data_IF_080731735995
#
_entry.id   IF_080731735995
#
_cell.length_a   1.000
_cell.length_b   1.000
_cell.length_c   1.000
_cell.angle_alpha   90.00
_cell.angle_beta   90.00
_cell.angle_gamma   90.00
#
_symmetry.space_group_name_H-M   'P 1'
#
loop_
_entity.id
_entity.type
_entity.pdbx_description
1 polymer ?
#
# COMPACT_ATOMS: atom_id res chain seq x y z
N UNK A 1 -2.27 -19.00 25.81
CA UNK A 1 -3.43 -18.04 27.49
C UNK A 1 -2.41 -17.98 27.87
N UNK A 2 -1.32 -19.15 29.03
CA UNK A 2 -0.80 -19.14 29.79
C UNK A 2 0.35 -17.94 29.97
N UNK A 3 0.56 -17.15 29.00
CA UNK A 3 2.11 -16.21 29.07
C UNK A 3 1.42 -14.77 29.76
N UNK A 4 0.02 -14.72 30.27
CA UNK A 4 -0.11 -14.08 30.58
C UNK A 4 -1.56 -13.61 31.76
N UNK A 5 -1.09 -15.25 32.62
CA UNK A 5 -1.73 -15.73 33.45
C UNK A 5 -0.87 -15.72 34.87
N UNK A 6 -1.13 -15.61 35.87
CA UNK A 6 -1.09 -15.55 37.11
C UNK A 6 -1.29 -16.64 38.28
N UNK A 7 -0.38 -17.24 38.72
CA UNK A 7 -1.07 -18.25 39.62
C UNK A 7 0.18 -17.81 41.12
N UNK A 8 -0.29 -17.37 42.09
CA UNK A 8 0.07 -17.25 43.34
C UNK A 8 1.12 -15.66 42.75
N UNK A 9 1.66 -15.85 43.05
CA UNK A 9 3.13 -14.47 42.77
C UNK A 9 3.77 -15.51 41.32
N UNK A 10 3.75 -16.20 40.96
CA UNK A 10 4.40 -16.60 39.92
C UNK A 10 3.68 -16.52 38.78
N UNK A 11 4.30 -15.36 37.81
CA UNK A 11 4.11 -14.80 36.20
C UNK A 11 3.75 -16.29 35.14
N UNK A 12 3.49 -16.21 34.06
CA UNK A 12 3.32 -17.18 32.95
C UNK A 12 3.48 -18.50 33.83
N UNK A 13 2.48 -18.99 34.26
CA UNK A 13 2.64 -20.34 34.90
C UNK A 13 2.69 -21.69 33.94
N UNK A 14 3.61 -22.44 34.10
CA UNK A 14 4.18 -23.84 33.36
C UNK A 14 2.62 -24.71 33.25
N UNK A 15 2.16 -25.22 32.45
CA UNK A 15 1.37 -26.20 32.46
C UNK A 15 2.30 -27.75 32.89
N UNK A 16 2.89 -27.84 32.67
CA UNK A 16 4.18 -28.62 33.17
C UNK A 16 4.37 -28.81 34.45
N UNK A 17 4.40 -27.90 35.22
CA UNK A 17 5.25 -27.62 36.51
C UNK A 17 4.12 -26.92 37.38
N UNK A 18 3.24 -26.01 37.04
CA UNK A 18 2.49 -25.45 38.12
C UNK A 18 1.36 -25.31 38.41
N UNK A 19 0.43 -25.50 36.98
CA UNK A 19 -1.06 -25.66 36.50
C UNK A 19 -1.28 -27.33 36.12
N UNK A 20 -2.46 -27.61 36.61
CA UNK A 20 -3.37 -28.17 35.30
C UNK A 20 -4.37 -27.19 34.52
N UNK A 21 -4.05 -27.33 33.08
CA UNK A 21 -5.04 -26.78 32.20
C UNK A 21 -5.54 -27.57 31.56
N UNK A 22 -6.83 -27.01 31.96
CA UNK A 22 -8.22 -27.82 31.14
C UNK A 22 -8.95 -27.08 30.13
N UNK A 23 -9.11 -27.17 28.58
CA UNK A 23 -9.88 -26.49 27.74
C UNK A 23 -11.38 -26.56 28.19
N UNK A 24 -11.94 -25.36 27.58
CA UNK A 24 -13.32 -25.16 27.91
C UNK A 24 -13.66 -25.21 26.43
N UNK A 25 -14.90 -24.18 26.24
CA UNK A 25 -15.51 -24.37 24.85
C UNK A 25 -14.79 -23.29 23.92
N UNK A 26 -14.73 -23.34 22.62
CA UNK A 26 -14.96 -22.53 21.50
C UNK A 26 -16.04 -22.14 21.13
N UNK A 27 -16.10 -21.05 20.84
CA UNK A 27 -16.62 -20.05 19.99
C UNK A 27 -17.20 -20.33 18.64
N UNK A 28 -16.08 -21.65 18.33
CA UNK A 28 -15.80 -21.91 16.77
C UNK A 28 -15.42 -23.26 16.63
N UNK A 29 -15.74 -24.25 15.67
CA UNK A 29 -15.26 -25.60 16.16
C UNK A 29 -13.43 -25.69 15.31
N UNK A 30 -13.09 -24.38 14.97
CA UNK A 30 -12.26 -24.75 13.96
C UNK A 30 -10.84 -24.41 14.98
N UNK A 31 -11.13 -24.02 16.34
CA UNK A 31 -10.26 -23.37 17.59
C UNK A 31 -10.06 -24.56 18.16
N UNK A 32 -8.85 -24.93 18.58
CA UNK A 32 -7.99 -26.62 19.39
C UNK A 32 -7.19 -25.96 20.13
N UNK A 33 -7.33 -25.63 21.71
CA UNK A 33 -6.56 -25.39 21.89
C UNK A 33 -5.65 -26.87 23.14
N UNK A 34 -3.85 -26.42 22.73
CA UNK A 34 -3.15 -27.27 23.16
C UNK A 34 -2.92 -27.63 24.44
N UNK A 35 -2.48 -28.78 25.13
CA UNK A 35 -1.56 -29.05 26.65
C UNK A 35 -0.73 -27.81 27.10
N UNK A 36 -0.21 -27.22 25.93
CA UNK A 36 0.79 -26.25 26.19
C UNK A 36 0.26 -24.68 26.44
N UNK A 37 -0.78 -24.80 26.34
CA UNK A 37 -2.22 -23.66 26.42
C UNK A 37 -1.87 -22.76 25.11
N UNK A 38 -1.54 -23.20 24.05
CA UNK A 38 -1.48 -22.69 22.84
C UNK A 38 -3.10 -23.30 22.19
N UNK A 39 -3.30 -21.86 21.35
CA UNK A 39 -4.65 -22.22 20.34
C UNK A 39 -3.97 -22.26 18.93
N UNK A 40 -4.60 -23.65 18.49
CA UNK A 40 -4.74 -23.29 17.09
C UNK A 40 -5.65 -23.39 16.27
N UNK A 41 -5.75 -22.75 15.25
CA UNK A 41 -6.60 -22.22 14.03
C UNK A 41 -6.50 -22.86 13.00
N UNK A 42 -7.80 -23.84 13.00
CA UNK A 42 -7.44 -24.78 11.79
C UNK A 42 -7.74 -23.93 10.62
N UNK A 43 -7.17 -24.13 9.24
CA UNK A 43 -7.44 -23.97 7.80
C UNK A 43 -8.78 -23.24 7.43
N UNK A 44 -9.40 -22.02 6.95
CA UNK A 44 -10.27 -22.28 6.29
C UNK A 44 -11.55 -21.74 7.38
N UNK A 45 -10.77 -21.47 8.80
CA UNK A 45 -11.66 -20.58 10.11
C UNK A 45 -11.78 -19.33 9.41
N UNK A 46 -13.05 -18.53 9.11
CA UNK A 46 -13.72 -17.22 8.62
C UNK A 46 -12.90 -16.28 9.68
N UNK A 47 -12.77 -15.42 9.11
CA UNK A 47 -12.45 -13.90 9.72
C UNK A 47 -13.61 -13.48 10.87
N UNK A 48 -13.24 -13.32 11.97
CA UNK A 48 -14.14 -12.94 12.91
C UNK A 48 -13.39 -12.63 14.26
N UNK A 49 -14.40 -12.30 15.63
CA UNK A 49 -14.24 -12.44 16.80
C UNK A 49 -14.43 -13.86 17.47
N UNK A 50 -13.44 -14.82 17.74
CA UNK A 50 -13.92 -15.74 18.86
C UNK A 50 -13.53 -16.06 20.13
N UNK A 51 -14.26 -16.59 21.18
CA UNK A 51 -13.58 -16.51 22.55
C UNK A 51 -13.16 -18.37 22.75
N UNK A 52 -12.74 -18.66 23.35
CA UNK A 52 -12.18 -20.01 23.93
C UNK A 52 -11.84 -19.67 25.82
N UNK A 53 -12.65 -20.63 26.28
CA UNK A 53 -13.18 -20.68 27.94
C UNK A 53 -11.73 -21.88 27.70
N UNK A 54 -11.50 -21.41 29.26
CA UNK A 54 -10.32 -22.24 29.78
C UNK A 54 -10.43 -22.67 31.38
N UNK A 55 -9.75 -23.60 31.96
CA UNK A 55 -9.50 -23.56 33.36
C UNK A 55 -8.10 -23.72 33.48
N UNK A 56 -7.85 -23.46 34.68
CA UNK A 56 -6.60 -23.64 35.87
C UNK A 56 -6.14 -23.73 36.70
N UNK A 57 -6.03 -24.76 37.12
CA UNK A 57 -5.75 -25.46 38.48
C UNK A 57 -4.26 -25.46 38.83
N UNK A 58 -4.20 -24.99 40.26
CA UNK A 58 -2.80 -25.15 41.42
C UNK A 58 -2.43 -26.84 41.03
N UNK A 59 -1.47 -27.27 40.77
CA UNK A 59 -0.72 -28.76 40.85
C UNK A 59 -0.76 -28.87 42.46
N UNK A 60 -0.69 -27.76 43.16
CA UNK A 60 0.20 -27.95 44.14
C UNK A 60 -0.94 -27.54 45.86
N UNK A 61 -2.52 -27.71 44.61
CA UNK A 61 -3.84 -27.63 45.30
C UNK A 61 -4.61 -27.58 44.10
N UNK A 62 -5.19 -28.95 43.97
CA UNK A 62 -5.97 -28.73 42.42
C UNK A 62 -7.41 -28.56 43.04
N UNK A 63 -8.32 -28.03 43.98
CA UNK A 63 -9.17 -27.72 44.43
C UNK A 63 -9.63 -25.91 43.70
N UNK A 64 -8.19 -25.59 43.93
CA UNK A 64 -8.09 -24.13 43.41
C UNK A 64 -8.01 -24.15 42.08
N UNK A 65 -8.96 -23.49 41.62
CA UNK A 65 -9.17 -23.29 40.21
C UNK A 65 -9.58 -22.08 39.63
N UNK A 66 -9.41 -21.41 38.62
CA UNK A 66 -9.60 -20.14 37.75
C UNK A 66 -10.15 -20.61 36.88
N UNK A 67 -11.30 -19.78 36.12
CA UNK A 67 -11.60 -20.03 34.76
C UNK A 67 -11.20 -18.33 34.00
N UNK A 68 -11.15 -18.40 32.80
CA UNK A 68 -10.83 -17.10 31.87
C UNK A 68 -11.48 -17.53 30.86
N UNK A 69 -11.18 -16.22 29.28
CA UNK A 69 -11.65 -16.25 28.15
C UNK A 69 -10.82 -15.96 27.56
N UNK A 70 -9.85 -16.50 26.36
CA UNK A 70 -9.12 -16.15 25.92
C UNK A 70 -10.17 -15.55 24.70
N UNK A 71 -9.92 -14.20 24.38
CA UNK A 71 -9.96 -13.42 22.54
C UNK A 71 -9.15 -13.23 22.17
N UNK A 72 -10.13 -13.57 21.02
CA UNK A 72 -9.20 -14.68 19.32
C UNK A 72 -9.67 -13.13 18.31
N UNK A 73 -9.30 -12.84 17.52
CA UNK A 73 -9.35 -11.74 16.36
C UNK A 73 -8.80 -12.81 15.59
N UNK A 74 -9.37 -13.07 13.73
CA UNK A 74 -9.08 -13.63 12.86
C UNK A 74 -9.57 -12.29 12.04
N UNK A 75 -7.98 -12.01 11.17
CA UNK A 75 -8.37 -11.31 10.44
C UNK A 75 -7.30 -12.08 9.13
N UNK A 76 -7.88 -10.85 7.38
CA UNK A 76 -6.70 -11.40 6.62
C UNK A 76 -5.75 -10.80 6.59
N UNK A 77 -4.24 -11.30 6.05
CA UNK A 77 -3.10 -10.75 6.19
C UNK A 77 -2.95 -9.71 5.30
N UNK A 78 -2.50 -8.78 5.31
CA UNK A 78 -2.47 -7.67 4.72
C UNK A 78 -1.05 -7.02 4.44
N UNK A 79 -0.47 -6.81 2.93
CA UNK A 79 0.73 -6.87 3.09
C UNK A 79 1.06 -5.63 1.69
N UNK A 80 1.69 -4.43 2.37
CA UNK A 80 1.74 -3.07 1.57
C UNK A 80 3.08 -2.76 1.22
N UNK A 81 3.49 -3.20 -0.02
CA UNK A 81 4.68 -2.51 -0.46
C UNK A 81 4.99 -1.36 -1.33
N UNK A 82 6.53 -0.90 -1.10
CA UNK A 82 7.16 0.82 -1.49
C UNK A 82 7.15 0.04 -2.80
N UNK A 83 6.42 1.35 -3.66
CA UNK A 83 6.50 2.09 -5.13
C UNK A 83 7.67 2.90 -5.62
N UNK A 84 8.17 2.56 -6.67
CA UNK A 84 8.98 3.44 -6.94
C UNK A 84 9.32 3.84 -8.31
N UNK A 85 8.13 5.09 -9.07
CA UNK A 85 8.48 5.59 -10.10
C UNK A 85 9.23 6.22 -10.80
N UNK A 86 10.54 6.14 -9.70
CA UNK A 86 11.44 7.34 -10.14
C UNK A 86 12.37 7.44 -11.08
N UNK A 87 12.28 5.91 -12.25
CA UNK A 87 12.82 5.46 -13.65
C UNK A 87 12.26 6.30 -14.62
N UNK A 88 10.65 6.65 -14.59
CA UNK A 88 9.91 7.39 -15.51
C UNK A 88 9.31 8.20 -14.97
N UNK A 89 10.17 9.80 -15.15
CA UNK A 89 9.75 10.86 -14.46
C UNK A 89 8.69 11.50 -15.47
N UNK A 90 7.59 12.09 -14.61
CA UNK A 90 5.99 12.93 -15.42
C UNK A 90 6.69 13.69 -15.63
N UNK A 91 5.70 14.59 -16.47
CA UNK A 91 5.45 16.15 -16.57
C UNK A 91 5.07 16.72 -15.62
N UNK A 92 5.11 18.02 -15.49
CA UNK A 92 4.25 19.25 -14.68
C UNK A 92 3.54 19.47 -15.32
N UNK A 93 3.42 19.64 -16.79
CA UNK A 93 2.93 20.77 -17.60
C UNK A 93 1.26 20.20 -17.27
N UNK A 94 0.95 19.02 -16.72
CA UNK A 94 -1.05 19.13 -16.43
C UNK A 94 -1.05 18.12 -15.87
N UNK A 95 -2.13 17.71 -15.14
CA UNK A 95 -2.76 16.43 -14.51
C UNK A 95 -2.13 15.34 -14.95
N UNK A 96 -1.27 14.63 -14.28
CA UNK A 96 -0.73 13.37 -15.08
C UNK A 96 -0.84 12.11 -13.84
N UNK A 97 -1.64 10.73 -13.92
CA UNK A 97 -1.24 9.55 -13.69
C UNK A 97 0.17 8.88 -13.96
N UNK A 98 0.43 9.15 -12.45
CA UNK A 98 2.05 8.75 -12.57
C UNK A 98 2.20 7.26 -12.43
N UNK A 99 1.24 6.47 -11.69
CA UNK A 99 1.31 4.52 -11.78
C UNK A 99 0.29 4.28 -10.74
N UNK A 100 0.06 2.89 -10.85
CA UNK A 100 -0.78 2.07 -9.97
C UNK A 100 0.16 1.65 -9.03
N UNK A 101 -0.41 2.12 -7.24
CA UNK A 101 0.20 1.66 -6.21
C UNK A 101 -0.06 0.09 -5.65
N UNK A 102 -1.00 -0.32 -6.52
CA UNK A 102 -1.70 -1.92 -5.74
C UNK A 102 -1.28 -2.99 -6.75
N UNK A 103 -0.63 -2.38 -7.86
CA UNK A 103 0.21 -3.56 -9.37
C UNK A 103 2.21 -3.39 -8.93
N UNK A 104 2.13 -1.90 -8.76
CA UNK A 104 3.86 -1.84 -8.82
C UNK A 104 4.07 -2.61 -7.29
N UNK A 105 5.53 -2.81 -7.46
CA UNK A 105 6.43 -3.50 -8.13
C UNK A 105 8.10 -3.50 -7.61
N UNK A 106 8.33 -2.54 -6.41
CA UNK A 106 9.45 -2.75 -6.12
C UNK A 106 9.37 -3.35 -4.18
N UNK A 107 9.46 -4.68 -4.39
CA UNK A 107 9.15 -5.32 -3.27
C UNK A 107 8.11 -6.30 -3.70
N UNK A 108 7.30 -6.41 -4.44
CA UNK A 108 6.38 -7.16 -4.85
C UNK A 108 5.15 -6.27 -5.08
N UNK A 109 4.35 -7.04 -5.70
CA UNK A 109 2.80 -6.57 -5.32
C UNK A 109 2.07 -6.61 -4.39
N UNK A 110 0.96 -5.48 -3.59
CA UNK A 110 0.48 -5.53 -2.54
C UNK A 110 -0.40 -6.55 -2.68
N UNK A 111 -0.55 -7.41 -1.14
CA UNK A 111 -1.49 -8.70 -0.95
C UNK A 111 -2.54 -8.38 0.42
N UNK A 112 -4.04 -9.08 -0.13
CA UNK A 112 -4.61 -9.60 0.72
C UNK A 112 -4.37 -11.20 0.82
N UNK A 113 -5.00 -11.58 2.08
CA UNK A 113 -4.79 -12.70 1.87
C UNK A 113 -3.73 -13.65 1.55
N UNK A 114 -2.58 -12.83 1.50
CA UNK A 114 -1.55 -13.80 0.44
C UNK A 114 -1.51 -13.75 -1.00
N UNK A 115 -2.79 -13.27 -1.69
CA UNK A 115 -2.98 -13.20 -2.89
C UNK A 115 -2.49 -11.67 -3.22
N UNK A 116 -1.89 -11.35 -4.16
CA UNK A 116 -2.14 -10.01 -5.19
C UNK A 116 -3.90 -9.09 -5.31
N UNK A 117 -3.69 -7.92 -4.78
CA UNK A 117 -5.06 -7.18 -4.52
C UNK A 117 -5.51 -6.94 -6.31
N UNK A 118 -6.13 -7.81 -6.55
CA UNK A 118 -6.94 -8.15 -7.88
C UNK A 118 -8.41 -6.84 -8.17
N UNK A 119 -9.21 -7.16 -6.50
CA UNK A 119 -10.29 -6.32 -6.66
C UNK A 119 -9.98 -5.14 -5.52
N UNK A 120 -9.63 -3.87 -6.19
CA UNK A 120 -9.75 -2.47 -5.36
C UNK A 120 -10.66 -2.33 -4.46
N UNK A 121 -11.89 -2.91 -4.34
CA UNK A 121 -13.33 -2.56 -3.56
C UNK A 121 -13.04 -3.59 -2.31
N UNK A 122 -12.27 -3.81 -2.33
CA UNK A 122 -11.62 -4.66 -1.09
C UNK A 122 -10.59 -3.77 -0.20
N UNK A 123 -10.50 -3.12 -0.39
CA UNK A 123 -9.85 -2.21 0.47
C UNK A 123 -10.00 -0.84 0.15
N UNK A 124 -9.59 0.10 1.08
CA UNK A 124 -9.57 1.78 1.35
C UNK A 124 -7.97 1.81 0.96
N UNK A 125 -7.76 2.80 0.02
CA UNK A 125 -6.46 3.78 -0.21
C UNK A 125 -6.55 5.33 0.71
N UNK A 126 -5.56 5.60 0.88
CA UNK A 126 -5.31 7.00 1.65
C UNK A 126 -4.57 7.34 2.02
N UNK A 127 -4.04 8.88 1.59
CA UNK A 127 -2.86 9.88 1.88
C UNK A 127 -2.73 10.12 2.80
N UNK A 128 -1.53 9.12 3.89
CA UNK A 128 -1.21 9.73 5.08
C UNK A 128 -0.08 11.08 5.13
N UNK A 129 0.55 11.27 3.87
CA UNK A 129 1.37 11.97 3.94
C UNK A 129 1.84 12.52 2.48
N UNK A 130 1.55 13.67 1.79
CA UNK A 130 2.09 14.23 0.35
C UNK A 130 3.08 13.93 0.15
N UNK A 131 4.25 14.21 1.12
CA UNK A 131 5.74 14.28 1.36
C UNK A 131 6.01 15.44 0.31
N UNK A 132 5.63 16.81 0.65
CA UNK A 132 5.94 18.14 0.24
C UNK A 132 5.02 17.93 -1.17
N UNK A 133 4.18 17.35 -1.74
CA UNK A 133 3.61 17.36 -3.26
C UNK A 133 2.10 17.62 -2.93
N UNK A 134 1.74 19.01 -2.96
CA UNK A 134 0.37 19.42 -2.44
C UNK A 134 -0.78 19.24 -3.68
N UNK A 135 -1.65 18.56 -3.59
CA UNK A 135 -3.26 18.29 -4.16
C UNK A 135 -2.36 17.02 -5.00
N UNK A 136 -1.62 16.06 -4.62
CA UNK A 136 -1.49 14.26 -4.78
C UNK A 136 -3.10 14.17 -4.78
N UNK A 137 -3.01 13.29 -5.79
CA UNK A 137 -4.42 12.30 -5.39
C UNK A 137 -4.32 10.42 -5.61
N UNK A 138 -5.20 10.26 -4.92
CA UNK A 138 -5.04 8.58 -5.19
C UNK A 138 -6.37 7.93 -5.04
N UNK A 139 -6.66 7.15 -6.04
CA UNK A 139 -7.61 6.64 -6.23
C UNK A 139 -8.10 5.37 -5.56
N UNK A 140 -9.56 4.98 -5.57
CA UNK A 140 -9.80 4.02 -5.05
C UNK A 140 -9.58 2.66 -5.74
N UNK A 141 -8.87 2.64 -7.45
CA UNK A 141 -8.23 1.68 -7.78
C UNK A 141 -6.45 1.32 -7.73
N UNK A 142 -6.09 2.45 -6.80
CA UNK A 142 -4.78 2.24 -6.78
C UNK A 142 -4.15 3.86 -7.63
N UNK A 143 -4.53 4.01 -8.73
CA UNK A 143 -4.21 5.12 -9.51
C UNK A 143 -3.25 6.61 -8.56
N UNK A 144 -2.29 6.99 -8.53
CA UNK A 144 -2.21 8.35 -8.26
C UNK A 144 -1.60 9.22 -9.33
N UNK A 145 -2.17 9.99 -9.05
CA UNK A 145 -1.51 11.30 -9.78
C UNK A 145 -1.02 12.18 -9.41
N UNK A 146 -0.28 13.67 -9.69
CA UNK A 146 0.00 14.52 -9.44
C UNK A 146 -0.95 15.65 -10.26
N UNK A 147 -1.07 17.19 -9.62
CA UNK A 147 -1.63 18.25 -10.33
C UNK A 147 -0.68 18.30 -11.33
N UNK A 148 -1.16 19.54 -12.40
CA UNK A 148 -0.22 20.53 -13.24
C UNK A 148 0.12 21.64 -12.50
N UNK A 149 1.18 22.12 -12.97
CA UNK A 149 2.43 22.77 -12.22
C UNK A 149 2.65 22.29 -10.85
N UNK A 150 3.46 21.32 -10.87
CA UNK A 150 3.45 20.75 -9.49
C UNK A 150 5.43 20.74 -10.14
N UNK A 151 5.76 21.77 -8.82
CA UNK A 151 7.50 21.98 -9.09
C UNK A 151 8.28 20.48 -9.57
N UNK A 152 9.29 20.72 -10.09
CA UNK A 152 10.29 19.36 -10.65
C UNK A 152 11.10 19.16 -9.53
N UNK A 153 11.15 17.84 -9.19
CA UNK A 153 11.88 17.56 -7.85
C UNK A 153 11.54 15.33 -7.75
N UNK A 154 12.22 15.35 -6.53
CA UNK A 154 11.53 13.65 -6.01
C UNK A 154 11.20 14.10 -4.93
N UNK A 155 9.62 13.40 -5.05
CA UNK A 155 8.82 13.34 -3.88
C UNK A 155 8.76 11.91 -3.38
N UNK A 156 8.42 12.13 -2.46
CA UNK A 156 8.21 10.52 -1.49
C UNK A 156 6.33 10.49 -0.60
N UNK A 157 5.61 10.54 -1.49
CA UNK A 157 4.55 10.50 -0.82
C UNK A 157 4.40 8.93 0.09
N UNK A 158 3.78 8.98 1.24
CA UNK A 158 3.19 8.05 1.80
C UNK A 158 1.44 8.04 2.48
N UNK A 159 1.27 6.54 2.22
CA UNK A 159 -0.07 5.96 1.82
C UNK A 159 -0.44 4.93 2.57
N UNK A 160 -1.98 4.99 3.01
CA UNK A 160 -2.08 3.60 3.75
C UNK A 160 -3.33 2.54 2.91
N UNK A 161 -3.06 1.44 2.77
CA UNK A 161 -4.52 0.58 2.93
C UNK A 161 -4.88 -0.13 3.63
N UNK A 162 -6.45 -0.07 4.11
CA UNK A 162 -7.04 -0.65 4.85
C UNK A 162 -7.78 -1.66 4.45
N UNK A 163 -8.06 -2.93 4.95
CA UNK A 163 -9.39 -3.90 4.64
C UNK A 163 -10.80 -3.17 4.95
N UNK A 164 -11.80 -3.12 3.81
CA UNK A 164 -12.97 -2.45 4.09
C UNK A 164 -13.62 -3.00 5.10
N UNK A 165 -13.68 -4.39 5.10
CA UNK A 165 -14.44 -5.17 5.83
C UNK A 165 -13.64 -5.35 7.37
N UNK A 166 -12.43 -4.84 7.53
CA UNK A 166 -11.37 -4.55 9.01
C UNK A 166 -10.62 -3.50 8.81
N UNK A 167 -11.32 -2.06 8.90
CA UNK A 167 -10.21 -0.91 8.93
C UNK A 167 -9.24 -0.66 9.61
N UNK A 168 -9.00 -1.87 11.01
CA UNK A 168 -8.36 -2.02 12.02
C UNK A 168 -7.04 -2.76 11.21
N UNK A 169 -7.02 -3.90 10.10
CA UNK A 169 -6.27 -4.45 9.49
C UNK A 169 -5.81 -3.24 8.77
N UNK A 170 -4.59 -2.30 8.66
CA UNK A 170 -4.17 -1.39 7.63
C UNK A 170 -2.58 -1.75 7.43
N UNK A 171 -2.34 -1.51 6.41
CA UNK A 171 -0.33 -1.20 6.63
C UNK A 171 -0.70 0.19 5.97
N UNK A 172 0.57 0.53 5.86
CA UNK A 172 1.27 1.65 5.25
C UNK A 172 2.73 1.47 4.33
N UNK A 173 3.08 1.73 2.96
CA UNK A 173 3.81 2.16 1.87
C UNK A 173 4.16 3.50 1.75
N UNK A 174 5.29 3.60 1.16
CA UNK A 174 5.98 4.79 0.10
C UNK A 174 5.84 4.59 -1.69
N UNK A 175 5.62 5.72 -1.75
CA UNK A 175 5.51 5.94 -2.95
C UNK A 175 6.60 6.85 -3.52
N UNK A 176 7.80 6.27 -4.55
CA UNK A 176 8.36 7.49 -5.04
C UNK A 176 8.37 8.19 -6.31
N UNK A 177 7.92 9.30 -6.40
CA UNK A 177 7.48 10.25 -7.44
C UNK A 177 8.65 11.00 -8.06
N UNK A 178 9.15 11.45 -9.44
CA UNK A 178 10.12 12.23 -9.64
C UNK A 178 9.24 13.08 -10.99
N UNK A 179 9.28 14.60 -10.64
CA UNK A 179 8.58 15.40 -11.35
C UNK A 179 10.05 15.88 -12.50
N UNK A 180 9.31 15.78 -13.86
CA UNK A 180 10.79 16.92 -14.75
C UNK A 180 9.83 18.23 -15.05
N UNK A 181 10.83 18.73 -15.69
CA UNK A 181 10.77 20.17 -16.43
C UNK A 181 10.50 19.81 -17.45
N UNK A 182 9.55 19.05 -17.91
CA UNK A 182 9.39 18.93 -19.54
C UNK A 182 8.41 20.39 -20.02
N UNK A 183 9.02 20.64 -21.05
CA UNK A 183 8.75 22.26 -21.17
C UNK A 183 7.81 21.34 -22.60
N UNK A 184 6.77 21.63 -23.10
CA UNK A 184 5.90 20.53 -24.26
C UNK A 184 6.62 21.80 -25.27
N UNK A 185 7.21 20.91 -26.51
CA UNK A 185 7.29 21.39 -27.70
C UNK A 185 6.19 21.62 -28.47
N UNK A 186 5.85 22.86 -28.83
CA UNK A 186 4.34 23.30 -29.75
C UNK A 186 4.95 23.43 -31.07
N UNK A 187 4.91 22.30 -32.31
CA UNK A 187 5.10 22.42 -33.35
C UNK A 187 4.05 23.54 -33.86
N UNK A 188 4.10 24.19 -35.10
CA UNK A 188 2.91 24.74 -35.71
C UNK A 188 3.42 24.92 -37.40
N UNK A 189 1.96 24.40 -37.79
CA UNK A 189 1.26 23.43 -38.94
C UNK A 189 1.62 23.98 -40.03
N UNK A 190 1.76 25.45 -40.13
CA UNK A 190 2.06 26.14 -41.21
C UNK A 190 2.75 27.10 -41.26
N UNK A 191 3.39 27.51 -42.21
CA UNK A 191 4.38 28.75 -42.27
C UNK A 191 3.66 29.20 -43.95
N UNK A 192 3.50 30.91 -43.73
CA UNK A 192 2.85 31.78 -44.54
C UNK A 192 3.86 32.91 -45.06
N UNK A 193 5.11 32.78 -45.40
CA UNK A 193 5.86 33.84 -45.78
C UNK A 193 5.58 35.14 -46.92
N UNK A 194 4.82 36.11 -45.78
CA UNK A 194 4.16 37.07 -46.29
C UNK A 194 4.15 38.55 -46.30
N UNK A 195 5.54 38.53 -45.35
CA UNK A 195 6.23 39.85 -44.46
C UNK A 195 4.72 40.24 -43.29
N UNK A 196 3.97 39.91 -43.19
CA UNK A 196 2.27 40.69 -42.30
C UNK A 196 3.31 40.42 -40.49
N UNK A 197 4.32 39.29 -40.46
CA UNK A 197 4.70 39.22 -39.18
C UNK A 197 3.78 37.82 -38.09
N UNK A 198 3.05 36.94 -39.15
CA UNK A 198 1.90 36.06 -38.39
C UNK A 198 3.08 34.69 -39.07
N UNK A 199 3.42 33.71 -38.43
CA UNK A 199 3.91 32.67 -39.35
C UNK A 199 4.47 32.88 -40.65
N UNK A 200 5.42 33.57 -40.65
CA UNK A 200 6.81 34.32 -41.62
C UNK A 200 7.32 33.15 -41.11
N UNK A 201 7.81 32.66 -40.31
CA UNK A 201 9.03 31.57 -40.09
C UNK A 201 8.51 30.01 -39.39
N UNK A 202 9.29 29.15 -39.54
CA UNK A 202 9.09 28.13 -38.72
C UNK A 202 9.81 27.75 -37.34
N UNK A 203 8.50 28.03 -36.61
CA UNK A 203 9.17 28.04 -34.67
C UNK A 203 8.42 27.26 -34.34
N UNK A 204 9.32 26.66 -33.00
CA UNK A 204 8.89 26.02 -32.35
C UNK A 204 8.68 26.07 -30.56
N UNK A 205 7.87 25.98 -30.38
CA UNK A 205 7.48 27.09 -29.06
C UNK A 205 8.51 26.08 -28.19
N UNK A 206 9.43 26.36 -27.36
CA UNK A 206 9.81 25.66 -26.32
C UNK A 206 11.12 24.90 -26.12
N UNK A 207 11.72 25.00 -27.72
CA UNK A 207 12.96 24.49 -28.17
C UNK A 207 14.48 25.24 -27.83
N UNK A 208 13.93 26.40 -27.04
CA UNK A 208 15.41 27.05 -26.01
C UNK A 208 15.53 26.44 -24.64
N UNK A 209 14.74 25.48 -24.02
CA UNK A 209 14.68 24.47 -23.28
C UNK A 209 15.61 23.05 -23.56
N UNK A 210 16.06 22.95 -25.26
CA UNK A 210 16.37 21.93 -25.47
C UNK A 210 17.91 22.17 -26.35
N UNK A 211 19.04 22.58 -25.70
CA UNK A 211 20.26 23.13 -25.95
C UNK A 211 20.44 21.97 -26.80
N UNK A 212 20.63 20.90 -26.81
CA UNK A 212 21.17 19.36 -27.74
C UNK A 212 20.01 18.95 -28.70
N UNK A 213 19.43 20.02 -29.11
CA UNK A 213 18.54 19.75 -30.33
C UNK A 213 18.92 19.69 -31.73
N UNK A 214 18.50 18.47 -32.49
CA UNK A 214 18.82 18.83 -33.94
C UNK A 214 17.62 18.69 -34.70
N UNK A 215 17.30 19.73 -35.18
CA UNK A 215 16.00 19.92 -36.13
C UNK A 215 16.63 19.42 -37.51
N UNK A 216 15.60 18.86 -38.21
CA UNK A 216 15.89 18.12 -39.72
C UNK A 216 14.99 18.49 -40.70
N UNK A 217 15.32 19.17 -41.62
CA UNK A 217 14.07 19.45 -42.82
C UNK A 217 14.26 18.96 -43.95
N UNK A 218 13.24 17.62 -44.59
CA UNK A 218 13.07 17.04 -45.68
C UNK A 218 12.33 17.88 -46.55
N UNK A 219 12.35 17.64 -47.87
CA UNK A 219 11.17 18.05 -48.66
C UNK A 219 10.30 16.69 -48.79
N UNK A 220 9.30 17.07 -50.01
CA UNK A 220 8.00 16.22 -50.15
C UNK A 220 8.36 14.64 -50.41
N UNK A 221 9.62 14.70 -51.21
CA UNK A 221 10.60 13.47 -51.75
C UNK A 221 11.46 12.95 -50.59
N UNK A 222 11.64 13.77 -49.61
CA UNK A 222 12.30 12.45 -48.36
C UNK A 222 13.44 13.27 -48.42
N UNK A 223 14.20 14.31 -49.41
CA UNK A 223 15.58 14.94 -49.97
C UNK A 223 15.63 15.89 -48.25
N UNK A 224 16.81 15.71 -47.50
CA UNK A 224 17.15 17.03 -46.71
C UNK A 224 17.68 17.83 -47.75
N UNK A 225 16.64 19.48 -46.74
CA UNK A 225 16.79 20.69 -47.66
C UNK A 225 18.02 21.82 -46.84
#
# INVERSE_FOLDING_TARGET
>A
VLKNDQVGDKQNPSPTDDVNLTPGTASHPGLTMNADGTITIASGTPNGNYTYTYEICKKAAPSECERAIAYIKLHDSLEANDDDFSSTPVPSSHKTVVGNVLTNNVGGTDKLSGAPISDPTLVELTIVNEGGLTGVELSGNGDISIPAGTPSGRYIVKYRISQVSDRNNYKEAVVTIVVSNEIPLVFHNGISVNGDGNNDGFVIEGIEHYPDNVQRIFNRLGVFV
#
